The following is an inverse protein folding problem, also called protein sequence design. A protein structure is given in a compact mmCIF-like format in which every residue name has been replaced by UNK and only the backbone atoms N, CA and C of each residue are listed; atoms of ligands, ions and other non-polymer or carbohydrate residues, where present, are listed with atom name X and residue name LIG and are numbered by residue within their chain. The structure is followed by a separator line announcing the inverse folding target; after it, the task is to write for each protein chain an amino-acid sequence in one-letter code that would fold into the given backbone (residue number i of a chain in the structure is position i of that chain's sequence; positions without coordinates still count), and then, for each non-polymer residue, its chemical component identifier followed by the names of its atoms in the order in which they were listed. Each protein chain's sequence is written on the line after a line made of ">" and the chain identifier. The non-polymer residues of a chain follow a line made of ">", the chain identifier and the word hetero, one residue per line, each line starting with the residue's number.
data_IF_332972032751
#
_entry.id   IF_332972032751
#
_cell.length_a   1.000
_cell.length_b   1.000
_cell.length_c   1.000
_cell.angle_alpha   90.00
_cell.angle_beta   90.00
_cell.angle_gamma   90.00
#
_symmetry.space_group_name_H-M   'P 1'
#
loop_
_entity.id
_entity.type
_entity.pdbx_description
1 polymer ?
#
# COMPACT_ATOMS: atom_id res chain seq x y z
N UNK A 1 -18.91 6.43 -6.81
CA UNK A 1 -18.13 7.05 -5.87
C UNK A 1 -16.45 6.82 -5.54
N UNK A 2 -16.00 7.62 -5.04
CA UNK A 2 -14.85 7.84 -4.79
C UNK A 2 -14.40 6.60 -4.02
N UNK A 3 -13.32 6.03 -3.67
CA UNK A 3 -12.53 4.81 -2.88
C UNK A 3 -12.59 5.34 -1.43
N UNK A 4 -13.51 4.74 -0.38
CA UNK A 4 -13.15 5.04 1.23
C UNK A 4 -12.14 4.35 1.76
N UNK A 5 -11.27 3.07 1.13
CA UNK A 5 -10.37 2.80 1.34
C UNK A 5 -8.99 2.68 0.47
N UNK A 6 -8.02 1.89 0.88
CA UNK A 6 -6.93 1.41 0.41
C UNK A 6 -5.61 0.87 1.23
N UNK A 7 -4.59 0.53 0.34
CA UNK A 7 -3.70 -0.01 0.57
C UNK A 7 -2.43 0.91 0.62
N UNK A 8 -1.41 1.03 1.47
CA UNK A 8 -0.44 1.72 1.51
C UNK A 8 0.85 0.82 1.84
N UNK A 9 1.52 0.60 0.94
CA UNK A 9 3.01 -0.34 0.74
C UNK A 9 4.23 0.20 0.53
N UNK A 10 4.85 0.30 1.53
CA UNK A 10 5.99 1.49 1.95
C UNK A 10 7.19 0.63 2.10
N UNK A 11 8.05 1.17 1.72
CA UNK A 11 9.93 0.82 2.18
C UNK A 11 10.77 1.71 2.60
N UNK A 12 11.71 1.44 2.81
CA UNK A 12 12.31 2.32 2.91
C UNK A 12 13.74 2.51 2.45
N UNK A 13 14.96 1.58 2.13
CA UNK A 13 15.63 1.24 0.76
C UNK A 13 15.48 -0.59 0.64
N UNK A 14 16.65 -0.44 -0.77
CA UNK A 14 17.06 -1.57 -0.79
C UNK A 14 18.20 -2.16 0.20
N UNK A 15 18.24 -3.87 0.52
CA UNK A 15 18.86 -4.10 1.21
C UNK A 15 19.92 -4.25 0.82
N UNK A 16 21.25 -4.32 1.01
CA UNK A 16 22.92 -4.08 -0.24
C UNK A 16 22.95 -5.31 -0.57
N UNK A 17 23.26 -5.28 -2.03
CA UNK A 17 23.41 -6.26 -3.02
C UNK A 17 22.06 -7.16 -3.37
N UNK A 18 21.27 -6.49 -3.68
CA UNK A 18 19.84 -7.08 -4.15
C UNK A 18 19.60 -5.79 -5.10
N UNK A 19 20.19 -4.49 -5.22
CA UNK A 19 19.75 -3.44 -6.05
C UNK A 19 19.01 -4.42 -7.51
N UNK A 20 20.11 -5.61 -8.16
CA UNK A 20 19.04 -5.73 -9.44
C UNK A 20 17.93 -6.40 -9.45
N UNK A 21 17.90 -7.34 -8.09
CA UNK A 21 16.76 -8.17 -7.58
C UNK A 21 15.16 -6.85 -7.63
N UNK A 22 15.54 -6.05 -6.70
CA UNK A 22 14.64 -4.97 -6.19
C UNK A 22 14.03 -4.02 -7.78
N UNK A 23 15.57 -3.93 -8.39
CA UNK A 23 14.35 -3.35 -9.62
C UNK A 23 13.84 -3.96 -10.23
N UNK A 24 13.67 -5.42 -10.70
CA UNK A 24 13.10 -6.30 -11.24
C UNK A 24 11.30 -6.56 -10.76
N UNK A 25 11.47 -6.63 -9.45
CA UNK A 25 10.67 -6.30 -8.24
C UNK A 25 9.75 -5.61 -7.98
N UNK A 26 10.01 -4.03 -8.57
CA UNK A 26 9.90 -3.20 -8.91
C UNK A 26 8.39 -3.37 -9.97
N UNK A 27 9.41 -3.35 -11.23
CA UNK A 27 8.61 -3.92 -12.65
C UNK A 27 7.51 -4.84 -12.46
N UNK A 28 7.70 -6.40 -11.32
CA UNK A 28 6.83 -6.47 -11.24
C UNK A 28 5.38 -6.48 -10.23
N UNK A 29 5.84 -5.71 -9.42
CA UNK A 29 4.59 -4.85 -8.70
C UNK A 29 4.02 -3.80 -9.90
N UNK A 30 4.32 -3.38 -10.52
CA UNK A 30 3.68 -2.27 -11.84
C UNK A 30 3.00 -3.04 -12.14
N UNK A 31 3.53 -4.41 -12.72
CA UNK A 31 2.43 -5.58 -13.86
C UNK A 31 1.49 -6.00 -12.75
N UNK A 32 1.54 -5.85 -11.49
CA UNK A 32 0.64 -7.05 -10.92
C UNK A 32 -0.64 -5.66 -10.72
N UNK A 33 0.03 -4.28 -9.95
CA UNK A 33 -1.17 -3.82 -10.02
C UNK A 33 -1.72 -2.78 -11.08
N UNK A 34 -1.16 -2.89 -12.48
CA UNK A 34 -1.53 -2.37 -13.84
C UNK A 34 -2.44 -2.97 -13.76
N UNK A 35 -2.72 -4.62 -13.68
CA UNK A 35 -3.39 -5.64 -14.27
C UNK A 35 -4.70 -5.64 -13.48
N UNK A 36 -4.85 -5.36 -12.07
CA UNK A 36 -5.74 -5.12 -10.75
C UNK A 36 -6.48 -4.10 -11.75
N UNK A 37 -5.98 -2.90 -11.88
CA UNK A 37 -6.69 -1.49 -12.00
C UNK A 37 -7.32 -1.67 -13.36
N UNK A 38 -6.42 -2.63 -14.34
CA UNK A 38 -7.46 -2.93 -15.74
C UNK A 38 -8.32 -4.04 -15.49
N UNK A 39 -8.38 -4.63 -15.17
CA UNK A 39 -9.70 -5.83 -14.35
C UNK A 39 -10.75 -4.92 -13.84
N UNK A 40 -10.76 -3.54 -13.13
CA UNK A 40 -11.30 -2.90 -12.42
C UNK A 40 -11.35 -3.75 -11.20
N UNK A 41 -10.63 -4.70 -10.66
CA UNK A 41 -10.35 -5.18 -9.17
C UNK A 41 -9.96 -3.78 -7.93
N UNK A 42 -9.19 -2.84 -8.23
CA UNK A 42 -8.88 -1.51 -7.99
C UNK A 42 -9.23 -0.72 -8.96
N UNK A 43 -9.26 0.45 -8.16
CA UNK A 43 -9.83 1.73 -8.74
C UNK A 43 -8.94 2.49 -9.26
N UNK A 44 -7.79 2.70 -8.32
CA UNK A 44 -6.07 2.97 -8.97
C UNK A 44 -4.79 2.94 -8.26
N UNK A 45 -4.21 2.52 -8.37
CA UNK A 45 -2.45 2.85 -7.70
C UNK A 45 -1.41 3.76 -8.09
N UNK A 46 -0.98 4.21 -6.91
CA UNK A 46 0.54 5.60 -7.33
C UNK A 46 1.60 5.12 -6.89
N UNK A 47 2.82 4.89 -7.78
CA UNK A 47 3.45 4.92 -7.13
C UNK A 47 4.53 6.26 -7.01
N UNK A 48 5.32 6.20 -5.88
CA UNK A 48 5.66 7.36 -5.19
C UNK A 48 7.08 7.39 -4.45
N UNK A 49 7.83 7.97 -5.34
CA UNK A 49 9.37 8.48 -4.37
C UNK A 49 9.34 9.38 -3.78
N UNK A 50 9.70 9.46 -2.57
CA UNK A 50 9.82 10.71 -1.55
C UNK A 50 11.53 11.38 -1.56
N UNK A 51 11.22 12.81 -1.87
CA UNK A 51 12.91 13.23 -1.33
C UNK A 51 12.98 12.96 -0.36
N UNK A 52 14.53 13.08 0.00
CA UNK A 52 15.36 12.93 1.37
C UNK A 52 14.37 13.62 2.21
N UNK A 53 14.28 13.25 3.36
CA UNK A 53 13.62 13.83 4.76
C UNK A 53 14.07 13.44 5.74
N UNK A 54 15.11 12.97 5.90
CA UNK A 54 15.61 12.32 7.33
C UNK A 54 14.93 11.27 8.00
N UNK A 55 13.68 10.64 7.65
CA UNK A 55 12.86 9.33 7.97
C UNK A 55 13.20 8.16 7.25
N UNK A 56 12.07 7.03 7.72
CA UNK A 56 12.41 5.42 7.05
C UNK A 56 11.31 5.11 6.17
N UNK A 57 10.50 6.05 5.10
CA UNK A 57 9.77 5.83 4.13
C UNK A 57 10.60 6.73 3.22
N UNK A 58 11.20 6.37 1.96
CA UNK A 58 11.62 6.88 0.88
C UNK A 58 10.82 6.41 0.12
N UNK A 59 10.17 5.47 -0.43
CA UNK A 59 8.99 5.09 -1.72
C UNK A 59 7.81 4.42 -1.20
N UNK A 60 6.61 4.17 -1.46
CA UNK A 60 5.56 3.49 -1.21
C UNK A 60 4.65 3.49 -2.89
N UNK A 61 4.13 2.28 -2.59
CA UNK A 61 2.63 2.28 -3.76
C UNK A 61 1.27 2.52 -2.98
N UNK A 62 0.32 4.31 -3.21
CA UNK A 62 -1.07 4.05 -2.83
C UNK A 62 -2.12 3.32 -3.64
N UNK A 63 -2.67 2.39 -3.13
CA UNK A 63 -3.70 1.69 -4.04
C UNK A 63 -5.30 2.04 -3.32
N UNK A 64 -5.86 2.30 -4.33
CA UNK A 64 -7.01 2.93 -3.77
C UNK A 64 -8.13 1.62 -4.56
N UNK A 65 -9.23 1.14 -3.26
CA UNK A 65 -10.15 0.54 -3.89
C UNK A 65 -11.33 0.47 -2.90
N UNK A 66 -12.15 -0.95 -2.90
CA UNK A 66 -13.40 -1.61 -2.21
C UNK A 66 -12.44 -2.46 -1.39
N UNK A 67 -12.83 -2.25 0.22
CA UNK A 67 -12.08 -3.00 1.00
C UNK A 67 -12.13 -4.42 1.01
N UNK A 68 -13.37 -4.84 0.49
CA UNK A 68 -13.45 -6.42 0.05
C UNK A 68 -12.30 -7.00 -0.77
N UNK A 69 -12.59 -6.35 -1.85
CA UNK A 69 -11.64 -6.63 -3.30
C UNK A 69 -9.97 -6.57 -2.64
N UNK A 70 -10.18 -5.22 -2.20
CA UNK A 70 -8.61 -5.44 -1.86
C UNK A 70 -7.94 -6.69 -0.86
N UNK A 71 -8.50 -6.98 0.36
CA UNK A 71 -8.72 -7.67 1.30
C UNK A 71 -8.21 -9.36 0.13
N UNK A 72 -9.23 -9.54 -0.70
CA UNK A 72 -9.06 -10.59 -1.76
C UNK A 72 -7.78 -10.43 -2.41
N UNK A 73 -7.49 -9.57 -3.02
CA UNK A 73 -6.35 -9.41 -3.82
C UNK A 73 -4.91 -9.88 -2.75
N UNK A 74 -5.09 -9.01 -1.05
CA UNK A 74 -3.77 -9.31 -0.49
C UNK A 74 -3.95 -10.72 0.37
N UNK A 75 -4.70 -11.59 0.06
CA UNK A 75 -4.67 -12.95 0.41
C UNK A 75 -4.51 -13.81 -0.77
N UNK A 76 -4.25 -13.67 -1.89
CA UNK A 76 -3.99 -14.11 -3.10
C UNK A 76 -2.39 -14.77 -3.36
N UNK A 77 -2.55 -15.88 -3.34
CA UNK A 77 -0.80 -16.84 -3.79
C UNK A 77 -0.05 -15.22 -4.04
N UNK A 78 -0.07 -14.95 -5.69
CA UNK A 78 0.41 -13.99 -6.49
C UNK A 78 0.71 -12.87 -5.43
N UNK A 79 -0.29 -12.26 -4.56
CA UNK A 79 0.08 -11.03 -4.00
C UNK A 79 1.34 -11.42 -2.77
N UNK A 80 1.02 -12.76 -2.27
CA UNK A 80 1.53 -13.16 -0.45
C UNK A 80 3.53 -13.72 -1.27
N UNK A 81 3.04 -13.75 -2.76
CA UNK A 81 4.82 -14.28 -3.22
C UNK A 81 5.56 -12.78 -3.37
N UNK A 82 4.71 -11.53 -4.11
CA UNK A 82 5.00 -10.36 -4.55
C UNK A 82 5.71 -10.28 -2.81
N UNK A 83 4.82 -9.45 -2.24
CA UNK A 83 4.98 -8.93 -0.74
C UNK A 83 6.52 -9.85 0.02
N UNK A 84 6.29 -11.42 -0.01
CA UNK A 84 7.34 -12.22 0.54
C UNK A 84 9.00 -11.52 -0.06
N UNK A 85 8.77 -11.27 -1.33
CA UNK A 85 10.14 -11.27 -2.01
C UNK A 85 10.31 -9.45 -1.29
N UNK A 86 8.91 -8.84 -1.77
CA UNK A 86 9.45 -6.99 -1.33
C UNK A 86 10.08 -7.16 0.19
N UNK A 87 9.35 -7.69 1.21
CA UNK A 87 9.91 -8.11 2.48
C UNK A 87 11.38 -8.47 2.07
N UNK A 88 11.78 -9.41 1.69
CA UNK A 88 13.17 -10.00 1.45
C UNK A 88 13.98 -9.19 1.12
N UNK A 89 13.97 -8.35 0.40
CA UNK A 89 14.78 -7.32 -0.62
C UNK A 89 14.94 -5.80 -0.15
N UNK A 90 13.96 -5.28 1.05
CA UNK A 90 13.53 -3.77 1.33
C UNK A 90 13.80 -3.99 2.60
N UNK A 91 14.47 -2.83 3.12
CA UNK A 91 14.27 -2.65 4.61
C UNK A 91 13.00 -1.34 4.66
N UNK A 92 12.14 -2.21 6.06
CA UNK A 92 11.13 -1.22 6.42
C UNK A 92 9.95 -1.56 5.19
N UNK A 93 9.78 -2.53 4.58
CA UNK A 93 9.12 -2.90 4.30
C UNK A 93 7.13 -3.24 4.88
N UNK A 94 6.40 -2.36 4.54
CA UNK A 94 5.27 -2.56 5.92
C UNK A 94 3.89 -2.32 4.55
N UNK A 95 2.51 -2.94 4.88
CA UNK A 95 1.43 -2.87 4.52
C UNK A 95 0.50 -2.38 5.03
N UNK A 96 0.15 -1.27 4.94
CA UNK A 96 -0.99 -0.73 5.40
C UNK A 96 -2.16 -0.19 5.20
N UNK A 97 -3.19 -0.47 6.23
CA UNK A 97 -4.98 -0.24 5.70
C UNK A 97 -4.80 1.47 5.55
N UNK A 98 -5.29 2.04 4.55
CA UNK A 98 -5.95 3.43 4.99
C UNK A 98 -7.22 3.65 4.74
N UNK A 99 -7.66 4.66 4.89
CA UNK A 99 -8.96 5.24 4.50
C UNK A 99 -9.03 6.75 3.95
N UNK A 100 -9.92 6.74 3.55
CA UNK A 100 -10.21 8.36 2.02
C UNK A 100 -11.45 8.72 2.64
N UNK A 101 -11.85 10.13 2.32
CA UNK A 101 -13.07 10.42 2.04
C UNK A 101 -13.81 10.67 3.08
N UNK A 102 -15.11 9.48 3.09
CA UNK A 102 -15.98 10.01 4.27
C UNK A 102 -16.01 8.90 5.66
N UNK A 103 -15.02 7.87 5.51
CA UNK A 103 -14.45 7.27 6.38
C UNK A 103 -13.49 7.75 7.41
N UNK A 104 -12.91 9.02 6.95
CA UNK A 104 -12.77 9.65 7.95
C UNK A 104 -13.30 10.23 8.73
N UNK A 105 -14.11 10.82 8.51
CA UNK A 105 -15.41 11.61 9.21
C UNK A 105 -15.75 10.67 10.37
N UNK A 106 -16.28 9.24 9.72
CA UNK A 106 -16.25 8.71 10.85
C UNK A 106 -15.71 8.11 11.85
N UNK A 107 -14.39 7.67 11.45
CA UNK A 107 -13.33 7.59 12.47
C UNK A 107 -12.97 8.81 13.12
N UNK A 108 -12.94 9.95 13.22
CA UNK A 108 -13.08 11.66 13.98
C UNK A 108 -14.75 11.48 15.23
N UNK A 109 -15.93 10.83 14.26
CA UNK A 109 -16.73 10.80 15.38
C UNK A 109 -16.27 9.39 16.88
N UNK A 110 -15.98 8.79 16.04
CA UNK A 110 -15.25 8.03 17.28
C UNK A 110 -13.96 8.26 17.90
N UNK A 111 -13.40 9.46 17.61
CA UNK A 111 -12.12 9.86 18.27
C UNK A 111 -13.29 11.08 19.70
N UNK A 112 -14.32 11.70 18.93
CA UNK A 112 -14.71 12.30 19.48
C UNK A 112 -15.75 11.64 20.98
N UNK A 113 -16.25 10.32 20.73
CA UNK A 113 -17.18 9.90 21.75
C UNK A 113 -15.71 9.94 22.99
N UNK A 114 -14.95 9.47 22.88
CA UNK A 114 -13.53 9.70 23.70
C UNK A 114 -13.14 10.30 24.29
N UNK A 115 -13.18 11.34 23.65
CA UNK A 115 -12.87 12.85 24.75
C UNK A 115 -13.68 13.40 25.15
N UNK A 116 -14.76 12.67 24.90
CA UNK A 116 -16.55 13.37 25.70
C UNK A 116 -16.84 12.47 26.72
N UNK A 117 -15.93 11.16 27.26
CA UNK A 117 -15.96 10.36 27.99
C UNK A 117 -17.08 9.63 27.66
N UNK A 118 -17.08 9.02 26.84
CA UNK A 118 -18.14 8.14 26.17
C UNK A 118 -18.23 6.85 26.97
#
# INVERSE_FOLDING_TARGET
>A
MAANHGILIGWNRVIPGKDAEAIALFGEALQFWGRHQQAGTIESFEPVFLTPHGGDLNGFFLIRGEAAKLNQVLASDDYLLLESKASYMLEGHGVIGVVFGDEINRRMGIFQQIISGG
#
